data_IF_179371466392
#
_entry.id   IF_179371466392
#
_cell.length_a   1.000
_cell.length_b   1.000
_cell.length_c   1.000
_cell.angle_alpha   90.00
_cell.angle_beta   90.00
_cell.angle_gamma   90.00
#
_symmetry.space_group_name_H-M   'P 1'
#
loop_
_entity.id
_entity.type
_entity.pdbx_description
1 polymer ?
#
# COMPACT_ATOMS: atom_id res chain seq x y z
N UNK A 1 10.00 5.76 2.44
CA UNK A 1 9.32 6.95 1.58
C UNK A 1 7.90 6.43 0.66
N UNK A 2 8.39 5.59 -0.34
CA UNK A 2 7.33 5.53 -1.37
C UNK A 2 6.13 4.44 -0.71
N UNK A 3 6.73 3.55 0.23
CA UNK A 3 5.51 2.78 1.02
C UNK A 3 4.86 3.10 1.93
N UNK A 4 5.29 3.87 3.05
CA UNK A 4 4.83 5.15 3.91
C UNK A 4 3.49 5.86 2.90
N UNK A 5 4.12 6.49 1.75
CA UNK A 5 3.32 6.81 1.59
C UNK A 5 1.94 6.61 0.74
N UNK A 6 1.99 4.89 0.52
CA UNK A 6 1.36 4.09 0.01
C UNK A 6 0.58 4.02 1.27
N UNK A 7 1.21 3.71 2.15
CA UNK A 7 -0.02 3.12 3.64
C UNK A 7 -0.99 4.34 3.70
N UNK A 8 0.15 5.64 3.50
CA UNK A 8 -0.82 7.09 4.16
C UNK A 8 -2.55 7.17 3.18
N UNK A 9 -2.22 6.94 2.04
CA UNK A 9 -3.32 6.85 0.74
C UNK A 9 -4.19 5.72 0.76
N UNK A 10 -3.87 4.26 1.18
CA UNK A 10 -4.66 3.47 1.69
C UNK A 10 -5.36 2.96 2.74
N UNK A 11 -4.77 3.75 4.37
CA UNK A 11 -5.18 3.93 5.66
C UNK A 11 -6.63 5.19 5.64
N UNK A 12 -5.55 6.22 4.98
CA UNK A 12 -6.44 7.44 5.45
C UNK A 12 -7.55 7.76 4.28
N UNK A 13 -7.23 7.85 3.18
CA UNK A 13 -7.60 8.31 2.06
C UNK A 13 -8.75 7.11 1.26
N UNK A 14 -8.54 5.71 1.88
CA UNK A 14 -9.05 4.65 1.34
C UNK A 14 -9.40 4.55 -0.13
N UNK A 15 -7.58 4.54 -0.95
CA UNK A 15 -7.69 4.87 -2.11
C UNK A 15 -7.98 2.91 -2.78
N UNK A 16 -8.11 2.57 -3.83
CA UNK A 16 -7.97 1.61 -4.12
C UNK A 16 -6.32 1.07 -4.36
N UNK A 17 -6.26 -0.31 -3.95
CA UNK A 17 -4.71 -0.81 -4.31
C UNK A 17 -4.14 -0.53 -5.48
N UNK A 18 -5.17 -0.84 -6.76
CA UNK A 18 -4.22 -0.36 -7.85
C UNK A 18 -3.76 0.98 -8.19
N UNK A 19 -4.89 1.48 -7.75
CA UNK A 19 -4.92 3.12 -8.09
C UNK A 19 -3.49 3.61 -7.07
N UNK A 20 -3.05 3.38 -5.62
CA UNK A 20 -1.95 3.40 -4.90
C UNK A 20 -0.35 3.06 -5.68
N UNK A 21 -0.99 1.73 -6.12
CA UNK A 21 0.52 1.24 -6.87
C UNK A 21 0.80 2.28 -8.19
N UNK A 22 0.32 2.63 -8.69
CA UNK A 22 0.64 3.37 -10.33
C UNK A 22 0.92 4.96 -9.66
N UNK A 23 0.16 5.46 -8.23
CA UNK A 23 0.25 6.83 -7.83
C UNK A 23 1.63 7.02 -7.04
N UNK A 24 2.33 5.59 -6.73
CA UNK A 24 3.79 5.95 -5.54
C UNK A 24 5.28 5.34 -6.69
N UNK A 25 4.61 5.07 -8.16
CA UNK A 25 5.18 4.99 -8.99
C UNK A 25 5.76 3.20 -9.70
N UNK A 26 5.01 2.47 -8.81
CA UNK A 26 4.97 0.92 -9.22
C UNK A 26 4.27 1.19 -10.93
N UNK A 27 4.95 0.20 -11.63
CA UNK A 27 4.65 -0.32 -13.23
C UNK A 27 3.07 -1.55 -12.98
N UNK A 28 3.25 -2.12 -11.88
CA UNK A 28 2.50 -3.20 -11.70
C UNK A 28 1.97 -3.25 -10.32
N UNK A 29 0.79 -3.60 -9.67
CA UNK A 29 0.02 -3.47 -8.84
C UNK A 29 0.45 -4.71 -8.27
N UNK A 30 1.20 -5.81 -8.55
CA UNK A 30 1.78 -7.20 -8.65
C UNK A 30 3.16 -7.08 -7.67
N UNK A 31 3.80 -6.40 -7.96
CA UNK A 31 5.29 -6.14 -7.50
C UNK A 31 5.09 -4.99 -6.06
N UNK A 32 4.03 -4.15 -6.46
CA UNK A 32 3.34 -3.13 -5.22
C UNK A 32 3.25 -3.85 -3.85
N UNK A 33 1.83 -5.21 -4.72
CA UNK A 33 1.29 -5.72 -3.64
C UNK A 33 2.41 -6.39 -2.87
N UNK A 34 3.72 -7.22 -3.37
CA UNK A 34 4.38 -7.58 -3.15
C UNK A 34 5.82 -7.20 -1.82
N UNK A 35 6.13 -6.19 -2.49
CA UNK A 35 6.88 -5.13 -2.07
C UNK A 35 6.12 -4.83 -0.26
N UNK A 36 4.98 -4.13 -0.61
CA UNK A 36 4.35 -3.89 0.40
C UNK A 36 4.23 -4.76 1.78
N UNK A 37 3.57 -5.83 1.14
CA UNK A 37 3.61 -7.00 2.09
C UNK A 37 4.90 -7.61 2.47
N UNK A 38 6.03 -7.30 2.29
CA UNK A 38 7.29 -7.25 2.62
C UNK A 38 7.50 -6.35 3.87
N UNK A 39 7.36 -5.29 3.14
CA UNK A 39 7.86 -4.35 4.42
C UNK A 39 6.79 -4.39 5.85
N UNK A 40 6.00 -3.94 5.26
CA UNK A 40 4.74 -4.06 6.28
C UNK A 40 3.98 -5.21 6.96
N UNK A 41 4.47 -6.29 6.46
CA UNK A 41 3.97 -7.60 7.06
C UNK A 41 2.45 -7.83 6.64
N UNK A 42 1.83 -7.79 5.71
CA UNK A 42 0.57 -7.32 5.65
C UNK A 42 0.22 -6.92 4.53
N UNK A 43 -0.65 -7.39 3.09
CA UNK A 43 -1.43 -7.22 2.32
C UNK A 43 -1.48 -5.79 1.93
N UNK A 44 -1.40 -4.88 0.80
CA UNK A 44 -2.01 -3.67 0.86
C UNK A 44 -3.46 -3.37 0.73
N UNK A 45 -4.50 -4.74 0.81
CA UNK A 45 -5.71 -4.93 0.31
C UNK A 45 -6.00 -4.74 2.29
N UNK A 46 -5.32 -5.43 3.32
CA UNK A 46 -5.57 -5.50 4.61
C UNK A 46 -4.96 -4.10 5.23
N UNK A 47 -4.52 -3.13 4.18
CA UNK A 47 -3.56 -2.16 4.82
C UNK A 47 -4.32 -1.39 5.72
N UNK A 48 -5.47 -1.41 6.34
CA UNK A 48 -6.37 -0.70 7.05
C UNK A 48 -6.01 -1.23 8.80
N UNK A 49 -5.45 -2.60 8.69
CA UNK A 49 -4.79 -3.23 10.02
C UNK A 49 -3.58 -2.28 10.41
N UNK A 50 -2.83 -1.74 9.71
CA UNK A 50 -2.01 -0.42 10.24
C UNK A 50 -2.57 0.44 10.47
N UNK A 51 -3.42 1.01 10.64
CA UNK A 51 -4.11 1.79 11.52
C UNK A 51 -4.51 1.73 13.03
N UNK A 52 -4.29 0.70 13.42
CA UNK A 52 -4.97 0.30 14.35
C UNK A 52 -3.25 -0.53 15.56
N UNK A 53 -2.55 -0.26 15.04
CA UNK A 53 -1.42 -0.64 15.79
C UNK A 53 -0.78 1.22 15.77
#
# INVERSE_FOLDING_TARGET
MRLDKAKGLLVHQGMRVNSVAYEVGYESPSQFSREFKRYFRVPPSEAQNLAYN
#
